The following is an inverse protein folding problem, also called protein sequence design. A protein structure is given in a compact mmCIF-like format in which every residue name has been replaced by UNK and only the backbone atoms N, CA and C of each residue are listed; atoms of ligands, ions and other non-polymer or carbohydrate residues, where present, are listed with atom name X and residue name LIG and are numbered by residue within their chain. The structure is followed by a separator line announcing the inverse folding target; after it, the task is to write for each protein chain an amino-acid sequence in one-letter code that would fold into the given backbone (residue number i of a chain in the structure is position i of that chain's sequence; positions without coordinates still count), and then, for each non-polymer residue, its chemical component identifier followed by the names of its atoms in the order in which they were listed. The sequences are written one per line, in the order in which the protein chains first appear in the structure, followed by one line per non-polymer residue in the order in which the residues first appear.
data_IF_124592829263
#
_entry.id   IF_124592829263
#
_cell.length_a   1.000
_cell.length_b   1.000
_cell.length_c   1.000
_cell.angle_alpha   90.00
_cell.angle_beta   90.00
_cell.angle_gamma   90.00
#
_symmetry.space_group_name_H-M   'P 1'
#
loop_
_entity.id
_entity.type
_entity.pdbx_description
1 polymer ?
#
# COMPACT_ATOMS: atom_id res chain seq x y z
N UNK A 1 24.18 -34.21 -2.27
CA UNK A 1 22.84 -33.56 -1.61
C UNK A 1 23.21 -33.09 0.00
N UNK A 2 24.28 -33.46 0.50
CA UNK A 2 24.93 -32.67 2.08
C UNK A 2 25.00 -31.59 1.79
N UNK A 3 25.73 -31.16 0.76
CA UNK A 3 26.24 -29.45 0.97
C UNK A 3 25.13 -28.40 1.12
N UNK A 4 23.84 -28.67 1.10
CA UNK A 4 22.77 -27.95 0.43
C UNK A 4 22.23 -27.78 1.93
N UNK A 5 22.64 -28.83 3.23
CA UNK A 5 22.00 -29.02 4.62
C UNK A 5 23.08 -27.57 5.40
N UNK A 6 24.18 -27.85 5.11
CA UNK A 6 25.19 -27.23 5.95
C UNK A 6 25.32 -25.16 6.20
N UNK A 7 24.97 -24.96 4.63
CA UNK A 7 24.67 -23.77 4.40
C UNK A 7 23.03 -23.15 5.67
N UNK A 8 22.11 -24.11 5.43
CA UNK A 8 20.79 -23.76 5.93
C UNK A 8 21.11 -23.91 7.47
N UNK A 9 21.65 -25.13 7.91
CA UNK A 9 21.77 -24.88 9.77
C UNK A 9 22.78 -23.42 9.91
N UNK A 10 23.68 -22.70 9.14
CA UNK A 10 24.55 -21.94 9.21
C UNK A 10 23.45 -20.78 9.13
N UNK A 11 22.33 -20.75 8.26
CA UNK A 11 21.50 -19.68 8.03
C UNK A 11 20.56 -19.38 9.39
N UNK A 12 20.16 -20.97 9.90
CA UNK A 12 19.34 -20.94 11.22
C UNK A 12 20.12 -20.75 12.62
N UNK A 13 21.72 -20.81 12.42
CA UNK A 13 22.41 -20.06 13.47
C UNK A 13 22.13 -18.99 13.26
N UNK A 14 22.84 -18.20 12.33
CA UNK A 14 22.98 -16.76 11.85
C UNK A 14 21.81 -16.28 12.25
N UNK A 15 20.63 -16.71 12.23
CA UNK A 15 19.54 -16.10 12.89
C UNK A 15 19.18 -15.91 14.34
N UNK A 16 20.45 -16.97 14.97
CA UNK A 16 20.46 -16.74 16.52
C UNK A 16 21.15 -15.17 16.92
N UNK A 17 21.77 -14.72 16.33
CA UNK A 17 21.67 -12.99 15.87
C UNK A 17 20.82 -12.28 15.29
N UNK A 18 19.41 -11.98 16.43
CA UNK A 18 18.42 -10.65 15.31
C UNK A 18 18.95 -9.63 15.09
N UNK A 19 19.63 -9.90 13.58
CA UNK A 19 19.82 -9.01 13.03
C UNK A 19 19.12 -8.01 11.90
N UNK A 20 18.88 -7.16 11.36
CA UNK A 20 18.28 -6.76 10.16
C UNK A 20 18.85 -7.03 8.91
N UNK A 21 20.12 -7.37 8.64
CA UNK A 21 21.02 -7.97 7.72
C UNK A 21 20.18 -9.39 7.55
N UNK A 22 20.31 -10.18 8.47
CA UNK A 22 19.63 -11.62 8.64
C UNK A 22 18.27 -11.61 8.09
N UNK A 23 17.64 -11.06 8.70
CA UNK A 23 15.81 -10.99 8.25
C UNK A 23 15.98 -10.84 6.43
N UNK A 24 16.59 -9.44 6.72
CA UNK A 24 16.89 -9.31 4.77
C UNK A 24 17.13 -10.08 3.89
N UNK A 25 18.09 -10.65 4.31
CA UNK A 25 18.93 -12.33 3.45
C UNK A 25 18.12 -13.08 3.35
N UNK A 26 17.14 -13.55 4.55
CA UNK A 26 15.94 -14.75 4.51
C UNK A 26 15.08 -13.91 3.63
N UNK A 27 14.22 -13.12 4.02
CA UNK A 27 13.09 -12.68 2.93
C UNK A 27 13.83 -12.68 1.77
N UNK A 28 14.84 -12.13 1.03
CA UNK A 28 15.14 -12.74 -0.58
C UNK A 28 15.68 -14.11 -0.76
N UNK A 29 15.86 -14.85 0.38
CA UNK A 29 15.75 -16.31 -0.17
C UNK A 29 14.28 -17.22 -0.07
N UNK A 30 13.72 -16.69 0.78
CA UNK A 30 12.18 -16.88 0.55
C UNK A 30 11.40 -16.86 -1.10
N UNK A 31 12.14 -15.47 -1.01
CA UNK A 31 11.67 -15.31 -2.80
C UNK A 31 12.68 -15.73 -3.71
N UNK A 32 13.41 -16.30 -3.72
CA UNK A 32 14.63 -17.21 -4.49
C UNK A 32 13.71 -18.72 -4.43
N UNK A 33 13.53 -19.08 -3.42
CA UNK A 33 12.97 -20.50 -3.23
C UNK A 33 11.70 -20.66 -3.98
N UNK A 34 10.90 -19.89 -3.65
CA UNK A 34 9.36 -20.00 -3.95
C UNK A 34 8.96 -18.89 -5.44
N UNK A 35 9.55 -18.36 -6.12
CA UNK A 35 8.76 -17.15 -7.19
C UNK A 35 7.76 -17.54 -8.21
N UNK A 36 7.11 -18.32 -8.07
CA UNK A 36 6.04 -18.89 -9.15
C UNK A 36 4.65 -18.71 -8.17
N UNK A 37 5.08 -19.51 -6.94
CA UNK A 37 3.57 -19.05 -5.85
C UNK A 37 3.59 -17.86 -5.24
N UNK A 38 4.32 -16.98 -5.37
CA UNK A 38 4.80 -15.94 -4.71
C UNK A 38 4.26 -14.54 -5.56
N UNK A 39 4.56 -15.27 -7.01
CA UNK A 39 4.10 -14.13 -8.27
C UNK A 39 2.64 -14.63 -8.34
N UNK A 40 1.95 -15.32 -8.29
CA UNK A 40 0.87 -16.13 -9.32
C UNK A 40 -0.39 -15.63 -7.88
N UNK A 41 -0.16 -15.70 -6.21
CA UNK A 41 -0.73 -14.77 -5.29
C UNK A 41 -0.61 -13.31 -5.79
N UNK A 42 0.45 -12.77 -5.96
CA UNK A 42 0.61 -11.59 -5.98
C UNK A 42 -0.17 -11.11 -6.94
N UNK A 43 -0.22 -11.22 -8.35
CA UNK A 43 -1.09 -10.56 -9.30
C UNK A 43 -2.36 -11.41 -9.23
N UNK A 44 -2.93 -12.42 -8.41
CA UNK A 44 -4.36 -12.56 -7.82
C UNK A 44 -4.90 -11.77 -7.10
N UNK A 45 -4.24 -11.20 -5.98
CA UNK A 45 -4.22 -10.66 -4.65
C UNK A 45 -4.31 -9.27 -4.62
N UNK A 46 -3.31 -8.66 -5.25
CA UNK A 46 -2.75 -7.22 -5.28
C UNK A 46 -3.02 -6.67 -6.21
N UNK A 47 -2.36 -7.24 -7.74
CA UNK A 47 -2.76 -6.29 -9.03
C UNK A 47 -3.89 -6.74 -9.33
N UNK A 48 -4.25 -7.78 -9.61
CA UNK A 48 -5.29 -8.21 -10.00
C UNK A 48 -6.64 -7.07 -10.08
N UNK A 49 -7.01 -6.96 -9.14
CA UNK A 49 -7.83 -5.66 -8.73
C UNK A 49 -7.67 -4.35 -9.09
N UNK A 50 -6.21 -3.94 -9.17
CA UNK A 50 -5.86 -2.81 -9.26
C UNK A 50 -5.96 -2.45 -11.20
N UNK A 51 -5.23 -3.70 -11.74
CA UNK A 51 -5.18 -3.71 -13.32
C UNK A 51 -7.15 -3.81 -13.20
N UNK A 52 -7.97 -4.19 -13.23
CA UNK A 52 -9.18 -4.60 -13.46
C UNK A 52 -9.41 -3.37 -13.61
N UNK A 53 -9.35 -2.52 -12.28
CA UNK A 53 -10.01 -0.98 -11.76
C UNK A 53 -10.05 0.06 -13.11
N UNK A 54 -8.78 -0.20 -13.27
CA UNK A 54 -7.80 0.64 -14.38
C UNK A 54 -8.29 0.52 -15.40
N UNK A 55 -8.96 -0.54 -16.26
CA UNK A 55 -9.28 -1.07 -16.96
C UNK A 55 -10.98 -0.56 -17.35
N UNK A 56 -11.57 -1.00 -16.43
CA UNK A 56 -13.09 -0.59 -16.20
C UNK A 56 -13.15 0.90 -16.27
N UNK A 57 -11.96 1.90 -15.56
CA UNK A 57 -12.35 3.09 -16.00
C UNK A 57 -11.75 3.55 -17.28
N UNK A 58 -10.94 3.08 -17.96
CA UNK A 58 -10.46 3.42 -19.27
C UNK A 58 -11.46 2.96 -20.04
N UNK A 59 -12.36 2.03 -19.88
CA UNK A 59 -13.50 1.78 -20.86
C UNK A 59 -14.32 2.77 -20.31
N UNK A 60 -15.05 2.83 -19.44
CA UNK A 60 -15.86 3.94 -18.82
C UNK A 60 -15.70 5.42 -19.73
N UNK A 61 -14.22 5.89 -19.86
CA UNK A 61 -13.71 7.17 -19.94
C UNK A 61 -13.76 7.19 -21.33
N UNK A 62 -13.25 5.99 -22.50
CA UNK A 62 -13.19 6.40 -23.71
C UNK A 62 -14.71 6.11 -24.36
N UNK A 63 -15.05 5.02 -23.83
CA UNK A 63 -17.38 5.52 -24.73
C UNK A 63 -17.69 6.64 -23.78
N UNK A 64 -17.37 6.90 -22.55
CA UNK A 64 -18.15 8.08 -22.49
C UNK A 64 -17.79 9.28 -23.24
N UNK A 65 -16.45 9.61 -23.10
CA UNK A 65 -15.86 10.46 -24.24
C UNK A 65 -16.30 10.61 -25.75
N UNK A 66 -16.52 9.35 -26.39
CA UNK A 66 -17.17 9.31 -27.54
C UNK A 66 -18.68 9.50 -27.74
N UNK A 67 -19.36 9.56 -26.14
CA UNK A 67 -20.71 9.93 -26.27
C UNK A 67 -20.77 11.62 -26.11
N UNK A 68 -20.08 12.24 -24.91
CA UNK A 68 -20.70 13.23 -24.94
C UNK A 68 -19.37 14.65 -24.79
N UNK A 69 -18.17 13.85 -25.38
CA UNK A 69 -17.10 14.71 -25.64
C UNK A 69 -16.48 15.49 -24.52
N UNK A 70 -16.84 15.32 -23.34
CA UNK A 70 -16.62 15.86 -21.95
C UNK A 70 -15.77 14.81 -21.44
N UNK A 71 -14.28 14.89 -21.09
CA UNK A 71 -13.32 14.11 -20.18
C UNK A 71 -13.78 14.93 -18.75
N UNK A 72 -14.10 15.62 -18.46
CA UNK A 72 -14.29 16.43 -16.93
C UNK A 72 -15.52 16.38 -16.29
N UNK A 73 -16.74 15.57 -17.27
CA UNK A 73 -18.16 15.28 -16.47
C UNK A 73 -17.59 13.78 -16.73
N UNK A 74 -17.53 12.87 -16.46
CA UNK A 74 -16.85 11.78 -16.75
C UNK A 74 -16.00 11.60 -15.74
N UNK A 75 -14.85 12.14 -15.38
CA UNK A 75 -13.55 11.62 -14.71
C UNK A 75 -13.88 11.22 -13.17
N UNK A 76 -15.06 12.00 -12.69
CA UNK A 76 -15.24 11.61 -11.42
C UNK A 76 -16.02 10.71 -10.78
N UNK A 77 -17.09 10.54 -12.06
CA UNK A 77 -17.78 9.07 -11.49
C UNK A 77 -17.63 7.93 -12.57
N UNK A 78 -16.45 8.01 -12.93
CA UNK A 78 -15.68 6.44 -13.50
C UNK A 78 -14.54 6.33 -12.63
N UNK A 79 -14.12 7.61 -11.83
CA UNK A 79 -13.09 6.95 -10.61
C UNK A 79 -13.82 6.72 -9.31
N UNK A 80 -14.84 7.04 -9.20
CA UNK A 80 -15.63 7.09 -8.27
C UNK A 80 -16.21 4.81 -8.34
N UNK A 81 -16.52 4.48 -9.32
CA UNK A 81 -16.94 3.47 -9.15
C UNK A 81 -15.83 2.86 -9.84
N UNK A 82 -14.70 3.13 -10.28
CA UNK A 82 -13.51 2.11 -9.96
C UNK A 82 -12.78 1.75 -8.46
N UNK A 83 -13.04 3.22 -7.49
CA UNK A 83 -12.39 2.85 -6.69
C UNK A 83 -13.39 1.99 -6.01
N UNK A 84 -14.60 1.42 -6.23
CA UNK A 84 -15.65 0.89 -5.33
C UNK A 84 -15.94 -0.25 -5.38
N UNK A 85 -15.41 -0.48 -7.01
CA UNK A 85 -15.71 -2.00 -7.52
C UNK A 85 -14.29 -2.44 -6.73
N UNK A 86 -12.62 -1.09 -6.70
CA UNK A 86 -11.58 -2.08 -6.23
C UNK A 86 -11.80 -2.16 -4.77
N UNK A 87 -12.73 -1.81 -4.48
CA UNK A 87 -12.41 -1.72 -2.64
C UNK A 87 -13.74 -2.56 -2.11
N UNK A 88 -14.45 -3.56 -2.94
CA UNK A 88 -15.32 -4.49 -2.82
C UNK A 88 -14.87 -5.64 -3.43
N UNK A 89 -14.14 -5.90 -4.08
CA UNK A 89 -12.98 -6.97 -4.53
C UNK A 89 -11.67 -7.21 -4.21
N UNK A 90 -10.99 -6.16 -3.90
CA UNK A 90 -10.40 -6.03 -2.97
C UNK A 90 -9.45 -6.23 -1.74
N UNK A 91 -10.88 -6.20 -0.92
CA UNK A 91 -11.06 -6.26 0.45
C UNK A 91 -10.49 -8.38 0.77
N UNK A 92 -11.51 -8.61 -0.01
CA UNK A 92 -11.15 -10.11 0.27
C UNK A 92 -9.94 -10.70 -0.30
N UNK A 93 -9.66 -10.28 -1.54
CA UNK A 93 -8.55 -10.96 -2.30
C UNK A 93 -7.08 -10.43 -1.63
N UNK A 94 -7.23 -9.47 -1.04
CA UNK A 94 -5.85 -8.81 -0.51
C UNK A 94 -5.81 -10.05 0.72
N UNK A 95 -7.12 -9.86 1.65
CA UNK A 95 -6.98 -11.00 2.96
C UNK A 95 -6.89 -12.11 2.49
N UNK A 96 -7.20 -12.58 1.89
CA UNK A 96 -6.72 -13.82 1.15
C UNK A 96 -4.79 -13.94 0.44
N UNK A 97 -4.71 -13.18 -0.31
CA UNK A 97 -3.61 -13.12 -0.88
C UNK A 97 -2.44 -13.02 0.98
N UNK A 98 -2.45 -11.90 1.21
CA UNK A 98 -1.94 -11.51 2.43
C UNK A 98 -1.47 -13.31 3.35
N UNK A 99 -2.65 -13.64 3.91
CA UNK A 99 -2.44 -14.61 4.36
C UNK A 99 -1.64 -15.90 3.65
N UNK A 100 -2.23 -16.00 2.40
CA UNK A 100 -1.40 -17.00 1.40
C UNK A 100 0.13 -16.63 1.43
N UNK A 101 0.23 -15.27 1.00
CA UNK A 101 2.17 -15.13 1.32
C UNK A 101 2.46 -15.37 2.69
N UNK A 102 2.61 -14.48 3.53
CA UNK A 102 2.89 -15.44 4.66
C UNK A 102 2.77 -16.36 5.07
N UNK A 103 1.77 -17.18 4.73
CA UNK A 103 1.83 -18.75 4.83
C UNK A 103 3.10 -19.35 4.58
N UNK A 104 3.47 -19.13 3.03
CA UNK A 104 4.16 -19.66 2.37
C UNK A 104 5.98 -18.81 2.92
N UNK A 105 5.85 -17.83 3.34
CA UNK A 105 7.18 -17.09 4.41
C UNK A 105 6.96 -17.95 5.43
N UNK A 106 6.63 -18.36 5.71
CA UNK A 106 6.56 -19.31 7.65
C UNK A 106 7.20 -20.94 6.96
N UNK A 107 6.54 -21.24 5.81
CA UNK A 107 6.91 -22.84 5.97
C UNK A 107 8.03 -22.69 4.43
N UNK A 108 8.39 -21.83 3.98
CA UNK A 108 9.84 -21.63 3.17
C UNK A 108 10.60 -22.23 4.24
N UNK A 109 10.96 -22.13 5.21
CA UNK A 109 12.19 -23.07 6.10
C UNK A 109 12.37 -24.58 5.83
N UNK A 110 10.99 -24.71 5.62
CA UNK A 110 10.52 -26.11 5.91
C UNK A 110 10.88 -26.50 5.10
N UNK A 111 11.92 -27.71 4.54
CA UNK A 111 11.90 -28.04 2.97
C UNK A 111 10.59 -28.63 1.96
N UNK A 112 9.30 -28.40 2.24
CA UNK A 112 8.24 -28.93 1.79
C UNK A 112 8.26 -28.24 0.71
N UNK A 113 7.56 -28.73 -0.33
CA UNK A 113 6.94 -28.11 -2.03
C UNK A 113 5.72 -27.52 -1.08
N UNK A 114 5.50 -26.07 -1.40
CA UNK A 114 4.66 -24.92 -1.14
C UNK A 114 4.00 -24.83 -3.00
N UNK A 115 2.73 -24.86 -2.69
CA UNK A 115 1.50 -25.51 -3.49
C UNK A 115 0.38 -24.43 -3.27
N UNK A 116 0.09 -23.57 -4.05
CA UNK A 116 -1.17 -22.98 -4.28
C UNK A 116 -2.28 -23.03 -3.30
N UNK A 117 -2.52 -24.25 -3.80
CA UNK A 117 -3.47 -24.44 -2.90
C UNK A 117 -3.89 -24.94 -1.78
N UNK A 118 -2.56 -25.18 -0.90
CA UNK A 118 -2.13 -25.40 0.36
C UNK A 118 -2.06 -23.80 1.18
N UNK A 119 -1.50 -22.87 0.14
CA UNK A 119 -1.66 -21.57 1.02
C UNK A 119 -3.04 -21.18 0.93
N UNK A 120 -3.56 -21.08 0.09
CA UNK A 120 -4.79 -20.62 0.05
C UNK A 120 -5.64 -21.11 1.08
N UNK A 121 -5.65 -22.61 0.60
CA UNK A 121 -6.08 -23.29 1.56
C UNK A 121 -5.99 -22.37 3.59
N UNK A 122 -4.86 -22.58 3.91
CA UNK A 122 -4.01 -22.10 5.13
C UNK A 122 -4.94 -20.95 5.57
N UNK A 123 -5.13 -19.75 4.42
CA UNK A 123 -5.37 -18.51 4.79
C UNK A 123 -6.93 -18.06 4.90
N UNK A 124 -7.80 -19.52 4.02
CA UNK A 124 -9.16 -19.74 3.89
C UNK A 124 -9.45 -19.90 5.41
N UNK A 125 -8.66 -21.54 5.92
CA UNK A 125 -8.76 -21.76 7.38
C UNK A 125 -8.66 -20.67 8.19
N UNK A 126 -7.81 -19.96 7.91
CA UNK A 126 -7.43 -18.83 8.93
C UNK A 126 -8.51 -17.50 8.49
N UNK A 127 -9.62 -17.88 8.09
CA UNK A 127 -10.14 -16.39 7.75
C UNK A 127 -10.60 -15.30 8.58
N UNK A 128 -11.36 -15.74 10.02
CA UNK A 128 -12.41 -15.16 10.69
C UNK A 128 -11.13 -14.96 11.61
N UNK A 129 -10.07 -14.62 11.96
CA UNK A 129 -8.81 -13.85 12.59
C UNK A 129 -7.97 -13.66 11.57
N UNK A 130 -8.23 -13.30 10.39
CA UNK A 130 -7.76 -12.45 9.42
C UNK A 130 -8.68 -11.47 9.19
N UNK A 131 -9.45 -11.63 8.96
CA UNK A 131 -10.72 -10.09 9.06
C UNK A 131 -10.65 -9.76 9.76
N UNK A 132 -10.79 -10.17 11.33
CA UNK A 132 -10.94 -9.25 12.57
C UNK A 132 -9.18 -9.11 13.19
N UNK A 133 -8.27 -8.77 12.39
CA UNK A 133 -7.12 -8.15 12.43
C UNK A 133 -7.09 -7.32 11.25
N UNK A 134 -7.53 -7.45 9.97
CA UNK A 134 -7.83 -6.62 9.28
C UNK A 134 -8.95 -5.12 9.12
N UNK A 135 -9.82 -5.72 10.29
CA UNK A 135 -11.00 -4.59 10.36
C UNK A 135 -10.15 -3.79 11.53
N UNK A 136 -9.84 -4.11 12.68
CA UNK A 136 -8.97 -3.64 13.54
C UNK A 136 -7.64 -2.68 13.20
N UNK A 137 -6.94 -3.42 12.17
CA UNK A 137 -5.64 -2.63 11.73
C UNK A 137 -6.64 -1.31 10.87
N UNK A 138 -7.48 -1.73 10.18
CA UNK A 138 -8.22 -0.67 9.03
C UNK A 138 -8.66 0.18 10.09
N UNK A 139 -9.49 0.29 10.93
CA UNK A 139 -10.01 1.13 11.80
C UNK A 139 -9.02 2.19 12.70
N UNK A 140 -7.68 1.41 12.60
CA UNK A 140 -6.43 2.55 13.78
C UNK A 140 -5.87 3.27 12.67
N UNK A 141 -6.07 2.78 11.31
CA UNK A 141 -5.53 3.21 10.52
C UNK A 141 -6.14 4.78 9.59
N UNK A 142 -7.54 4.49 9.57
CA UNK A 142 -8.51 5.24 8.80
C UNK A 142 -8.38 6.34 9.79
N UNK A 143 -8.33 6.14 11.41
CA UNK A 143 -8.34 7.38 12.09
C UNK A 143 -7.18 8.00 12.50
N UNK A 144 -6.04 7.59 11.74
CA UNK A 144 -5.04 7.78 11.98
C UNK A 144 -4.85 9.11 10.32
N UNK A 145 -5.04 8.24 9.47
CA UNK A 145 -5.36 8.67 8.44
C UNK A 145 -6.18 10.22 7.84
N UNK A 146 -7.48 10.20 8.65
CA UNK A 146 -7.73 11.73 9.10
C UNK A 146 -7.20 12.78 9.50
N UNK A 147 -6.65 12.05 10.62
CA UNK A 147 -5.66 13.88 11.26
C UNK A 147 -4.88 14.30 10.42
N UNK A 148 -4.13 13.00 9.52
CA UNK A 148 -2.89 13.30 8.45
C UNK A 148 -3.56 14.32 7.23
N UNK A 149 -4.67 13.75 6.62
CA UNK A 149 -5.11 14.20 5.69
C UNK A 149 -5.74 15.49 5.79
N UNK A 150 -6.31 15.97 7.08
CA UNK A 150 -6.59 17.01 7.67
C UNK A 150 -5.46 17.89 7.55
N UNK A 151 -4.37 17.33 7.82
CA UNK A 151 -3.71 18.49 8.38
C UNK A 151 -2.76 18.72 6.81
N UNK A 152 -2.58 18.08 6.29
CA UNK A 152 -1.94 17.70 4.66
C UNK A 152 -2.84 18.58 3.90
N UNK A 153 -4.43 18.99 4.18
CA UNK A 153 -4.86 19.43 3.29
C UNK A 153 -4.89 20.96 3.49
N UNK A 154 -4.84 21.38 4.76
CA UNK A 154 -4.80 22.83 5.22
C UNK A 154 -3.30 23.73 4.86
N UNK A 155 -2.63 22.40 4.80
CA UNK A 155 -0.80 22.56 4.27
C UNK A 155 -0.85 22.58 2.98
N UNK A 156 -2.12 22.46 2.02
CA UNK A 156 -1.98 22.38 0.35
C UNK A 156 -1.11 21.21 -0.28
N UNK A 157 -0.83 20.16 0.74
CA UNK A 157 -0.01 19.19 0.53
C UNK A 157 -0.76 18.13 0.33
N UNK A 158 -1.69 17.94 -0.40
CA UNK A 158 -3.14 16.69 -0.31
C UNK A 158 -3.50 16.86 -2.15
N UNK A 159 -3.63 15.72 -2.62
CA UNK A 159 -3.47 15.36 -3.76
C UNK A 159 -4.90 16.06 -4.35
N UNK A 160 -6.00 16.09 -3.60
CA UNK A 160 -7.31 17.33 -3.71
C UNK A 160 -7.04 18.32 -4.39
N UNK A 161 -5.93 19.04 -3.87
CA UNK A 161 -5.62 20.39 -4.55
C UNK A 161 -5.05 20.58 -5.44
N UNK A 162 -4.49 20.10 -5.92
CA UNK A 162 -4.30 19.53 -7.75
C UNK A 162 -5.73 19.80 -8.67
N UNK A 163 -6.07 20.64 -8.94
CA UNK A 163 -6.98 20.69 -10.16
C UNK A 163 -6.42 21.09 -11.31
N UNK A 164 -5.47 21.36 -11.75
CA UNK A 164 -4.98 21.82 -13.07
C UNK A 164 -3.72 21.64 -12.78
N UNK A 165 -3.27 21.02 -13.94
CA UNK A 165 -1.63 20.75 -13.90
C UNK A 165 -1.10 22.10 -14.70
N UNK A 166 -0.21 22.89 -13.87
CA UNK A 166 0.23 24.40 -14.32
C UNK A 166 1.72 23.30 -14.86
N UNK A 167 1.90 24.09 -16.29
CA UNK A 167 3.28 23.41 -16.98
C UNK A 167 4.54 24.21 -15.61
N UNK A 168 4.48 24.52 -14.77
CA UNK A 168 5.68 24.82 -14.33
C UNK A 168 6.16 23.68 -12.96
N UNK A 169 7.87 23.90 -13.23
CA UNK A 169 8.22 23.20 -12.92
C UNK A 169 8.13 22.98 -10.99
N UNK A 170 7.62 24.05 -10.32
CA UNK A 170 7.14 24.15 -9.41
C UNK A 170 5.88 23.41 -9.03
N UNK A 171 5.26 23.34 -9.86
CA UNK A 171 3.80 22.52 -9.76
C UNK A 171 4.08 21.18 -10.12
N UNK A 172 5.12 20.33 -10.94
CA UNK A 172 5.66 19.57 -10.95
C UNK A 172 5.92 18.69 -9.99
N UNK A 173 6.71 19.35 -9.52
CA UNK A 173 7.43 18.85 -7.72
C UNK A 173 7.34 18.95 -6.94
N UNK A 174 5.67 19.85 -6.26
CA UNK A 174 4.97 20.17 -5.49
C UNK A 174 3.87 18.44 -5.69
N UNK A 175 3.62 18.25 -6.99
CA UNK A 175 2.68 17.00 -7.46
C UNK A 175 3.65 15.45 -7.44
N UNK A 176 4.77 15.75 -7.69
CA UNK A 176 5.94 14.83 -7.29
C UNK A 176 5.98 14.37 -5.57
N UNK A 177 6.08 15.20 -4.72
CA UNK A 177 6.28 16.08 -3.64
C UNK A 177 4.70 14.48 -3.21
N UNK A 178 4.01 15.20 -3.54
CA UNK A 178 2.14 14.74 -2.73
C UNK A 178 1.99 13.51 -3.14
N UNK A 179 2.32 13.14 -3.75
CA UNK A 179 2.10 12.30 -4.59
C UNK A 179 3.27 10.78 -3.74
N UNK A 180 4.17 11.23 -3.79
CA UNK A 180 4.89 10.60 -2.31
C UNK A 180 4.50 10.32 -1.39
N UNK A 181 4.29 11.51 -0.64
CA UNK A 181 3.58 11.36 0.83
C UNK A 181 2.39 10.53 0.21
N UNK A 182 1.14 10.88 -0.71
CA UNK A 182 0.34 9.67 -0.37
C UNK A 182 0.87 8.08 -0.57
N UNK A 183 2.09 7.90 -0.23
CA UNK A 183 2.84 6.63 -0.38
C UNK A 183 2.89 6.30 0.57
N UNK A 184 3.31 7.05 1.48
CA UNK A 184 3.47 6.55 3.11
C UNK A 184 2.17 6.47 4.23
N UNK A 185 0.98 6.52 3.20
CA UNK A 185 -0.42 5.60 4.44
C UNK A 185 0.09 4.24 4.67
N UNK A 186 -0.44 3.71 5.52
CA UNK A 186 0.46 2.37 6.44
C UNK A 186 -0.33 1.17 5.73
N UNK A 187 0.75 0.60 5.59
CA UNK A 187 0.06 -1.10 4.95
C UNK A 187 -0.47 -0.80 3.82
N UNK A 188 0.25 -1.19 2.34
CA UNK A 188 -0.48 -1.21 0.87
C UNK A 188 -1.00 -2.53 0.40
N UNK A 189 -0.96 -3.71 1.32
CA UNK A 189 -1.71 -4.58 1.29
C UNK A 189 -2.86 -4.54 2.18
N UNK A 190 -3.62 -3.54 2.86
CA UNK A 190 -4.79 -3.30 3.49
C UNK A 190 -5.58 -3.31 2.93
N UNK A 191 -6.85 -4.01 2.86
CA UNK A 191 -8.16 -4.10 2.58
C UNK A 191 -8.97 -2.89 2.22
N UNK A 192 -8.50 -1.65 3.09
CA UNK A 192 -9.04 -0.79 3.40
C UNK A 192 -8.40 0.76 2.83
N UNK A 193 -7.29 0.56 1.97
CA UNK A 193 -6.58 1.37 1.22
C UNK A 193 -7.24 1.87 0.05
N UNK A 194 -8.34 1.46 -0.52
CA UNK A 194 -9.16 1.41 -1.39
C UNK A 194 -10.43 2.35 -0.98
N UNK A 195 -11.38 1.79 0.01
CA UNK A 195 -11.87 2.76 0.93
C UNK A 195 -11.90 3.47 1.51
N UNK A 196 -10.07 3.77 1.99
CA UNK A 196 -9.96 5.17 2.43
C UNK A 196 -9.48 6.43 1.38
N UNK A 197 -9.08 6.16 -0.13
CA UNK A 197 -8.76 6.73 -1.16
C UNK A 197 -10.01 6.94 -1.78
N UNK A 198 -11.10 6.20 -1.95
CA UNK A 198 -12.64 6.86 -2.06
C UNK A 198 -12.98 7.43 -1.05
N UNK A 199 -12.73 7.81 0.45
CA UNK A 199 -12.96 8.49 1.27
C UNK A 199 -12.38 10.07 1.49
N UNK A 200 -10.98 9.98 1.00
CA UNK A 200 -9.99 11.46 0.56
C UNK A 200 -10.82 11.88 -0.41
N UNK A 201 -11.17 11.01 -1.79
CA UNK A 201 -11.78 11.52 -3.26
C UNK A 201 -13.37 12.28 -2.61
N UNK A 202 -13.88 11.37 -1.67
CA UNK A 202 -15.26 12.69 -1.99
C UNK A 202 -14.83 13.77 -1.06
N UNK A 203 -14.26 13.41 0.15
CA UNK A 203 -13.86 15.03 1.70
C UNK A 203 -13.09 16.11 0.57
N UNK A 204 -12.70 15.92 -0.20
CA UNK A 204 -12.07 16.49 -1.67
C UNK A 204 -12.94 17.58 -1.92
N UNK A 205 -14.14 16.56 -2.50
CA UNK A 205 -15.12 16.86 -3.18
C UNK A 205 -16.73 17.81 -2.18
N UNK A 206 -16.35 17.62 -1.27
CA UNK A 206 -17.66 18.28 -0.29
C UNK A 206 -17.03 19.32 0.29
N UNK A 207 -15.79 19.93 -0.17
CA UNK A 207 -15.31 21.01 0.22
C UNK A 207 -16.49 22.11 -0.88
N UNK A 208 -17.43 22.72 -0.55
CA UNK A 208 -18.24 24.00 -1.57
C UNK A 208 -17.64 25.04 -1.73
N UNK A 209 -16.56 24.69 -2.74
CA UNK A 209 -15.97 25.95 -3.27
C UNK A 209 -15.44 25.50 -4.76
N UNK A 210 -16.40 25.02 -5.54
CA UNK A 210 -15.72 24.90 -6.63
C UNK A 210 -15.31 25.46 -7.62
N UNK A 211 -15.38 26.64 -7.81
CA UNK A 211 -14.96 27.91 -8.81
C UNK A 211 -14.17 28.89 -7.97
N UNK A 212 -14.41 29.09 -6.21
CA UNK A 212 -13.75 30.11 -6.01
C UNK A 212 -12.04 30.04 -5.73
N UNK A 213 -11.78 28.43 -4.99
CA UNK A 213 -10.59 27.76 -4.75
C UNK A 213 -9.68 28.02 -6.13
N UNK A 214 -10.08 28.09 -7.01
CA UNK A 214 -9.44 27.96 -8.52
C UNK A 214 -8.56 29.26 -8.70
N UNK A 215 -9.11 30.43 -7.94
CA UNK A 215 -8.75 31.73 -8.51
C UNK A 215 -8.06 32.56 -7.54
N UNK A 216 -8.22 32.34 -6.27
CA UNK A 216 -7.31 32.80 -5.10
C UNK A 216 -6.75 31.97 -4.73
N UNK A 217 -5.47 32.03 -4.58
CA UNK A 217 -4.31 31.52 -3.96
C UNK A 217 -4.05 32.43 -2.97
N UNK A 218 -4.80 32.76 -1.96
CA UNK A 218 -4.07 33.45 -0.84
C UNK A 218 -2.60 32.83 -0.22
N UNK A 219 -1.96 33.65 0.01
CA UNK A 219 -0.10 33.80 1.00
C UNK A 219 -0.62 32.51 2.27
N UNK A 220 0.68 31.64 2.14
CA UNK A 220 0.46 30.53 3.05
C UNK A 220 -0.15 31.36 4.63
N UNK A 221 -0.93 29.80 5.04
CA UNK A 221 -1.71 30.31 5.70
C UNK A 221 -1.40 29.63 6.98
N UNK A 222 -0.70 30.25 8.32
CA UNK A 222 -0.38 29.81 9.48
C UNK A 222 -0.90 28.83 9.69
N UNK A 223 -1.00 27.48 9.82
CA UNK A 223 -1.69 26.76 9.78
C UNK A 223 -1.88 26.31 11.68
N UNK A 224 -3.32 26.35 12.12
CA UNK A 224 -3.78 26.74 13.05
C UNK A 224 -3.11 24.96 14.00
N UNK A 225 -2.70 25.58 15.21
CA UNK A 225 -2.44 24.62 16.03
C UNK A 225 -2.90 23.38 16.46
N UNK A 226 -4.25 23.43 16.48
CA UNK A 226 -5.09 22.18 16.38
C UNK A 226 -5.07 21.33 15.00
N UNK A 227 -4.82 21.82 13.89
CA UNK A 227 -4.78 21.18 12.75
C UNK A 227 -3.35 20.32 12.61
N UNK A 228 -2.48 21.23 13.21
CA UNK A 228 -0.80 20.11 13.33
C UNK A 228 -1.05 18.90 14.29
N UNK A 229 -1.62 19.72 15.48
CA UNK A 229 -1.31 18.31 16.30
C UNK A 229 -2.35 17.56 16.35
N UNK A 230 -3.27 17.42 15.42
CA UNK A 230 -4.04 16.27 14.86
C UNK A 230 -3.56 16.06 13.70
N UNK A 231 -2.51 16.23 12.94
CA UNK A 231 -1.86 16.00 11.72
C UNK A 231 -0.54 15.07 12.56
N UNK A 232 0.01 15.68 13.66
CA UNK A 232 1.30 14.97 14.31
C UNK A 232 0.29 13.56 14.85
N UNK A 233 -1.04 13.94 15.57
CA UNK A 233 -1.36 12.88 16.42
C UNK A 233 -1.51 11.88 15.43
N UNK A 234 -2.30 11.97 14.43
CA UNK A 234 -2.37 10.73 13.54
C UNK A 234 -1.38 10.26 12.97
N UNK A 235 0.05 10.51 12.38
CA UNK A 235 1.33 10.39 12.22
C UNK A 235 1.98 9.27 12.94
N UNK A 236 1.81 9.57 14.46
CA UNK A 236 2.01 9.17 15.54
C UNK A 236 1.15 7.67 15.95
N UNK A 237 -0.16 8.04 15.64
CA UNK A 237 -1.03 6.72 15.69
C UNK A 237 -0.72 5.97 14.85
N UNK A 238 -0.10 6.50 13.48
CA UNK A 238 -0.32 5.30 11.97
C UNK A 238 1.38 4.58 13.12
N UNK A 239 2.29 5.07 13.41
CA UNK A 239 3.62 4.77 13.78
C UNK A 239 3.25 3.82 14.91
N UNK A 240 2.57 4.17 15.52
CA UNK A 240 2.28 2.74 16.79
C UNK A 240 1.39 1.96 15.99
N UNK A 241 0.40 1.99 15.23
CA UNK A 241 -0.11 0.74 15.14
C UNK A 241 0.63 0.25 13.85
N UNK A 242 1.31 0.38 13.19
CA UNK A 242 2.51 -0.16 12.16
C UNK A 242 3.16 -1.22 13.13
N UNK A 243 3.87 -0.75 13.97
CA UNK A 243 4.90 -1.39 14.98
C UNK A 243 4.76 -2.36 16.11
N UNK A 244 3.50 -1.97 16.16
CA UNK A 244 2.77 -2.75 17.44
C UNK A 244 1.74 -3.77 16.34
N UNK A 245 0.89 -3.84 15.35
CA UNK A 245 0.27 -4.56 14.47
C UNK A 245 1.03 -5.24 13.25
N UNK A 246 2.27 -5.29 12.92
CA UNK A 246 2.71 -5.34 11.68
C UNK A 246 2.74 -7.36 11.46
N UNK A 247 3.51 -7.48 12.67
CA UNK A 247 3.69 -8.86 12.78
C UNK A 247 2.18 -9.92 12.99
N UNK A 248 0.86 -8.97 12.81
CA UNK A 248 -0.20 -10.18 13.34
C UNK A 248 -0.52 -11.29 12.68
N UNK A 249 -0.50 -10.90 11.14
CA UNK A 249 -0.63 -11.93 10.05
C UNK A 249 0.20 -12.74 10.47
N UNK A 250 2.03 -12.75 10.70
CA UNK A 250 2.80 -14.15 10.79
C UNK A 250 2.19 -14.65 12.00
N UNK A 251 1.94 -13.70 12.99
CA UNK A 251 1.12 -15.11 14.48
C UNK A 251 -0.21 -15.31 13.93
N UNK A 252 -0.83 -14.69 13.00
CA UNK A 252 -2.03 -15.39 12.87
C UNK A 252 -1.74 -16.92 12.15
N UNK A 253 -0.82 -17.15 11.19
CA UNK A 253 -0.83 -17.87 10.48
C UNK A 253 0.39 -18.67 11.07
N UNK A 254 1.09 -18.60 12.29
CA UNK A 254 1.96 -19.23 13.13
C UNK A 254 0.95 -20.26 14.21
N UNK A 255 -0.04 -20.18 14.05
CA UNK A 255 -1.06 -20.50 15.23
C UNK A 255 -1.83 -21.91 14.71
N UNK A 256 -2.01 -22.63 14.99
CA UNK A 256 -2.76 -23.89 14.83
C UNK A 256 -4.41 -23.80 15.15
N UNK A 257 -4.72 -23.04 15.90
CA UNK A 257 -5.94 -22.28 16.58
C UNK A 257 -6.12 -21.64 17.37
N UNK A 258 -6.43 -20.03 16.70
CA UNK A 258 -6.74 -19.07 18.18
C UNK A 258 -8.06 -18.75 17.96
N UNK A 259 -8.84 -17.85 18.49
CA UNK A 259 -10.26 -17.21 18.46
C UNK A 259 -10.01 -16.04 18.10
N UNK A 260 -10.77 -15.78 16.96
CA UNK A 260 -10.54 -14.33 16.13
C UNK A 260 -9.92 -12.97 16.72
N UNK A 261 -9.67 -12.98 17.86
CA UNK A 261 -8.70 -11.94 18.69
C UNK A 261 -7.85 -12.50 19.52
N UNK A 262 -7.26 -14.14 19.70
CA UNK A 262 -6.38 -14.69 20.46
C UNK A 262 -5.08 -14.26 20.18
N UNK A 263 -4.90 -14.00 18.81
CA UNK A 263 -3.60 -13.73 18.13
C UNK A 263 -3.15 -11.74 19.28
N UNK A 264 -4.24 -10.60 19.40
CA UNK A 264 -3.54 -9.80 19.55
C UNK A 264 -2.81 -9.35 20.64
N UNK A 265 -3.06 -9.85 22.23
CA UNK A 265 -2.03 -9.84 23.00
C UNK A 265 -0.80 -10.52 22.72
N UNK A 266 -0.66 -11.52 22.49
CA UNK A 266 1.11 -11.71 22.26
C UNK A 266 1.60 -11.38 21.31
N UNK A 267 1.17 -10.32 20.19
CA UNK A 267 1.23 -10.00 19.31
C UNK A 267 1.91 -8.93 19.58
N UNK A 268 0.89 -7.70 20.41
CA UNK A 268 1.57 -6.60 20.87
C UNK A 268 2.44 -6.42 22.11
N UNK A 269 2.14 -8.00 22.87
CA UNK A 269 3.59 -8.07 23.94
C UNK A 269 5.08 -8.55 23.32
N UNK A 270 4.88 -9.11 22.01
CA UNK A 270 6.34 -9.43 21.32
C UNK A 270 6.35 -7.88 21.13
N UNK A 271 5.94 -6.82 20.01
CA UNK A 271 6.10 -5.77 19.58
C UNK A 271 6.61 -4.84 20.62
N UNK A 272 6.03 -4.71 21.75
CA UNK A 272 6.43 -3.99 22.82
C UNK A 272 7.39 -4.51 23.18
N UNK A 273 7.73 -5.46 24.11
CA UNK A 273 8.98 -5.86 24.29
C UNK A 273 10.25 -5.82 23.23
N UNK A 274 10.19 -5.48 21.76
CA UNK A 274 11.21 -5.35 20.55
C UNK A 274 10.85 -3.85 20.16
N UNK A 275 9.90 -3.21 20.56
CA UNK A 275 9.39 -1.73 20.02
C UNK A 275 10.36 -1.09 18.68
N UNK A 276 11.32 -0.68 19.82
CA UNK A 276 12.50 0.27 18.94
C UNK A 276 13.14 -0.63 17.62
N UNK A 277 13.33 -1.85 18.17
CA UNK A 277 13.85 -2.73 16.62
C UNK A 277 12.91 -2.65 15.24
N UNK A 278 11.67 -3.33 16.07
CA UNK A 278 10.59 -3.44 15.05
C UNK A 278 10.28 -2.02 14.51
N UNK A 279 10.30 -0.79 15.19
CA UNK A 279 9.64 0.11 14.52
C UNK A 279 10.84 0.55 13.71
N UNK A 280 12.26 0.73 14.00
CA UNK A 280 13.19 0.83 13.13
C UNK A 280 13.79 0.12 11.82
N UNK A 281 13.04 -1.37 12.28
CA UNK A 281 13.34 -2.62 11.01
C UNK A 281 12.20 -2.18 9.84
N UNK A 282 10.96 -1.88 10.15
CA UNK A 282 9.70 -1.74 9.40
C UNK A 282 9.95 -0.38 8.96
N UNK A 283 10.29 0.63 9.66
CA UNK A 283 10.18 1.99 8.75
C UNK A 283 11.17 2.15 7.57
N UNK A 284 12.50 1.52 8.30
CA UNK A 284 13.33 1.61 7.29
C UNK A 284 13.77 0.84 6.07
N UNK A 285 12.70 -0.14 5.89
CA UNK A 285 12.52 -1.09 4.71
C UNK A 285 11.54 -0.20 3.98
N UNK A 286 9.99 0.67 4.72
CA UNK A 286 9.30 1.40 4.12
C UNK A 286 9.97 2.43 3.33
N UNK A 287 10.87 3.50 4.26
CA UNK A 287 11.84 4.52 3.93
C UNK A 287 12.32 4.05 2.27
N UNK A 288 13.05 2.85 2.83
CA UNK A 288 13.61 2.74 1.33
C UNK A 288 12.40 2.25 0.18
N UNK A 289 11.68 1.47 0.32
CA UNK A 289 10.68 1.18 -0.86
C UNK A 289 9.77 2.11 -1.46
N UNK A 290 9.57 3.34 -0.53
CA UNK A 290 8.90 4.42 -0.89
C UNK A 290 10.25 5.42 -1.73
N UNK A 291 10.92 5.57 -0.89
CA UNK A 291 12.04 5.95 -1.87
C UNK A 291 12.21 5.40 -3.47
N UNK A 292 12.14 4.04 -3.31
CA UNK A 292 12.51 3.61 -5.08
C UNK A 292 10.98 3.59 -5.59
N UNK A 293 9.72 3.28 -4.93
CA UNK A 293 8.71 4.07 -5.74
C UNK A 293 8.38 5.47 -6.37
N UNK A 294 8.82 6.28 -5.70
CA UNK A 294 9.16 7.59 -5.82
C UNK A 294 10.32 7.76 -7.08
N UNK A 295 11.09 7.65 -6.92
CA UNK A 295 12.21 7.80 -7.91
C UNK A 295 11.65 6.78 -9.43
N UNK A 296 11.14 5.47 -9.25
CA UNK A 296 10.90 4.64 -10.08
C UNK A 296 9.67 4.72 -10.82
N UNK A 297 8.89 5.28 -10.39
CA UNK A 297 7.55 5.37 -10.70
C UNK A 297 7.17 6.79 -10.47
N UNK A 298 6.48 7.56 -9.45
CA UNK A 298 5.85 8.52 -8.82
C UNK A 298 6.65 9.89 -9.99
N UNK A 299 8.02 10.20 -9.76
CA UNK A 299 8.30 11.44 -10.47
C UNK A 299 8.54 10.75 -12.12
N UNK A 300 8.53 10.05 -12.34
CA UNK A 300 9.27 9.18 -14.21
C UNK A 300 7.26 9.77 -14.67
N UNK A 301 6.88 9.56 -13.84
CA UNK A 301 4.98 9.28 -13.85
C UNK A 301 4.57 10.85 -14.17
N UNK A 302 4.75 11.64 -13.19
CA UNK A 302 4.69 12.80 -12.91
C UNK A 302 5.21 13.90 -13.65
N UNK A 303 6.49 13.63 -13.66
CA UNK A 303 6.86 14.82 -15.07
C UNK A 303 6.21 14.12 -16.46
N UNK A 304 5.95 12.77 -16.81
CA UNK A 304 5.20 12.58 -17.80
C UNK A 304 3.58 13.07 -18.29
N UNK A 305 3.30 13.20 -17.27
CA UNK A 305 1.47 13.89 -16.80
C UNK A 305 2.25 15.41 -16.59
N UNK A 306 2.90 15.88 -16.11
CA UNK A 306 3.29 17.15 -16.45
C UNK A 306 3.58 18.05 -17.50
N UNK A 307 4.59 17.93 -18.33
CA UNK A 307 4.74 17.95 -19.18
C UNK A 307 4.42 17.21 -20.50
N UNK A 308 4.89 16.25 -20.96
CA UNK A 308 4.14 15.31 -22.16
C UNK A 308 2.68 15.05 -22.54
N UNK A 309 2.14 15.14 -21.36
CA UNK A 309 0.41 14.69 -21.69
C UNK A 309 -0.27 15.94 -22.14
N UNK A 310 0.16 17.10 -21.51
CA UNK A 310 -0.29 18.59 -21.83
C UNK A 310 0.01 18.87 -23.16
N UNK A 311 1.47 18.63 -23.84
CA UNK A 311 1.80 18.86 -25.22
C UNK A 311 1.17 18.28 -26.41
N UNK A 312 0.67 16.77 -25.70
CA UNK A 312 0.35 16.24 -26.34
C UNK A 312 -1.53 16.25 -27.10
N UNK A 313 -1.73 17.08 -26.07
CA UNK A 313 -3.17 17.07 -25.89
C UNK A 313 -3.21 18.58 -26.74
N UNK A 314 -2.68 19.38 -26.50
CA UNK A 314 -2.65 20.89 -26.74
C UNK A 314 -1.97 20.60 -28.99
N UNK A 315 -1.33 19.26 -29.13
CA UNK A 315 -0.96 19.00 -30.60
C UNK A 315 -2.08 18.55 -31.30
N UNK A 316 -2.68 17.29 -30.58
CA UNK A 316 -3.91 16.37 -31.02
C UNK A 316 -5.24 16.94 -30.76
N UNK A 317 -5.46 18.20 -30.18
CA UNK A 317 -6.61 18.67 -29.60
C UNK A 317 -7.42 17.40 -29.36
N UNK A 318 -7.24 16.80 -28.60
CA UNK A 318 -7.95 15.33 -28.04
C UNK A 318 -7.50 15.12 -26.63
N UNK A 319 -8.49 14.99 -25.45
CA UNK A 319 -8.39 14.32 -24.19
C UNK A 319 -8.47 13.16 -23.95
N UNK A 320 -8.26 12.08 -24.80
CA UNK A 320 -7.54 10.69 -24.69
C UNK A 320 -6.63 9.95 -23.98
N UNK A 321 -5.51 11.18 -24.10
CA UNK A 321 -4.25 10.80 -23.79
C UNK A 321 -4.00 10.59 -22.51
N UNK A 322 -5.18 12.03 -21.83
CA UNK A 322 -5.50 11.89 -20.12
C UNK A 322 -5.81 10.44 -19.56
N UNK A 323 -6.82 9.91 -20.23
CA UNK A 323 -7.52 8.31 -19.27
C UNK A 323 -6.25 7.60 -19.44
N UNK A 324 -5.61 7.35 -20.82
CA UNK A 324 -4.62 6.22 -21.60
C UNK A 324 -3.64 6.11 -20.12
N UNK A 325 -2.75 7.30 -20.33
CA UNK A 325 -1.96 7.84 -19.08
C UNK A 325 -1.87 7.61 -17.58
N UNK A 326 -3.20 7.78 -17.15
CA UNK A 326 -3.96 7.52 -15.42
C UNK A 326 -3.90 6.09 -15.32
N UNK A 327 -4.72 5.17 -16.66
CA UNK A 327 -4.60 3.88 -16.78
C UNK A 327 -3.61 3.37 -16.86
N UNK A 328 -2.67 3.75 -17.46
CA UNK A 328 -1.03 3.15 -17.79
C UNK A 328 -0.37 3.11 -16.30
N UNK A 329 -0.40 4.36 -15.76
CA UNK A 329 0.03 4.25 -14.00
C UNK A 329 -0.23 3.67 -12.94
N UNK A 330 -2.04 3.45 -13.18
CA UNK A 330 -2.86 2.35 -12.29
C UNK A 330 -1.75 1.24 -12.84
N UNK A 331 -2.28 0.66 -13.54
CA UNK A 331 -1.45 -0.88 -14.52
C UNK A 331 0.59 -0.84 -13.98
N UNK A 332 0.70 -0.31 -13.38
CA UNK A 332 2.47 0.05 -13.35
C UNK A 332 2.60 0.14 -12.11
N UNK A 333 1.50 0.51 -11.59
CA UNK A 333 1.64 1.21 -10.13
C UNK A 333 1.19 -0.35 -9.33
N UNK A 334 0.12 -1.02 -9.55
CA UNK A 334 -0.47 -2.23 -9.54
C UNK A 334 0.74 -3.71 -9.69
N UNK A 335 1.31 -3.41 -10.64
CA UNK A 335 2.36 -4.09 -11.04
C UNK A 335 3.54 -3.85 -9.68
N UNK A 336 4.23 -3.25 -9.66
CA UNK A 336 5.19 -3.17 -8.45
C UNK A 336 4.12 -3.03 -7.05
N UNK A 337 3.16 -2.95 -7.11
CA UNK A 337 2.44 -3.50 -6.23
C UNK A 337 2.45 -5.12 -5.80
N UNK A 338 2.20 -5.92 -6.36
CA UNK A 338 2.89 -7.06 -6.69
C UNK A 338 4.12 -7.32 -6.61
N UNK A 339 4.94 -6.93 -6.45
CA UNK A 339 6.59 -7.39 -5.51
C UNK A 339 6.61 -6.48 -4.26
N UNK A 340 6.36 -5.14 -4.16
CA UNK A 340 6.42 -5.13 -2.82
C UNK A 340 5.82 -5.13 -1.62
N UNK A 341 4.01 -5.60 -1.98
CA UNK A 341 3.24 -5.96 -1.13
C UNK A 341 3.79 -7.70 -0.49
N UNK A 342 4.15 -8.03 -0.97
CA UNK A 342 5.00 -9.27 -0.86
C UNK A 342 6.14 -9.43 -0.35
N UNK A 343 7.30 -8.59 -0.61
CA UNK A 343 8.32 -8.58 -0.06
C UNK A 343 8.01 -7.66 1.36
N UNK A 344 7.10 -6.69 1.93
CA UNK A 344 7.06 -6.44 3.28
C UNK A 344 6.09 -7.33 3.91
N UNK A 345 5.33 -8.55 3.26
CA UNK A 345 4.75 -9.41 3.99
C UNK A 345 5.70 -10.67 4.69
N UNK A 346 6.40 -10.97 3.37
CA UNK A 346 7.78 -11.93 3.83
C UNK A 346 8.81 -11.32 4.71
N UNK A 347 9.38 -10.26 4.89
CA UNK A 347 10.24 -9.46 5.58
C UNK A 347 9.37 -9.46 7.20
N UNK A 348 7.79 -8.98 7.33
CA UNK A 348 7.27 -9.12 8.57
C UNK A 348 7.22 -10.71 9.52
N UNK A 349 7.10 -11.55 8.00
CA UNK A 349 7.09 -13.30 8.88
C UNK A 349 8.44 -13.39 9.24
N UNK A 350 9.56 -13.21 8.59
CA UNK A 350 11.09 -13.41 8.73
C UNK A 350 11.27 -12.61 10.46
N UNK A 351 10.64 -11.52 10.39
CA UNK A 351 11.10 -10.51 11.42
C UNK A 351 10.60 -11.38 12.58
N UNK A 352 9.17 -11.68 12.73
CA UNK A 352 8.27 -12.61 13.21
C UNK A 352 9.19 -13.78 13.62
N UNK A 353 9.86 -15.09 13.07
CA UNK A 353 10.21 -15.73 13.23
C UNK A 353 11.77 -15.37 14.32
N UNK A 354 12.38 -14.45 13.56
CA UNK A 354 13.55 -14.25 14.23
C UNK A 354 13.68 -13.42 15.75
N UNK A 355 12.38 -12.89 16.07
CA UNK A 355 12.36 -12.27 16.97
C UNK A 355 11.53 -13.02 18.59
N UNK A 356 10.91 -14.05 17.61
CA UNK A 356 10.45 -15.19 18.37
C UNK A 356 11.52 -15.84 19.22
N UNK A 357 11.94 -16.40 18.71
CA UNK A 357 13.25 -17.17 18.78
C UNK A 357 14.30 -16.61 19.71
N UNK A 358 14.51 -15.41 19.79
CA UNK A 358 15.15 -14.53 20.58
C UNK A 358 14.95 -14.59 21.98
N UNK A 359 15.49 -15.53 22.81
CA UNK A 359 15.13 -15.64 24.19
C UNK A 359 16.39 -15.05 25.07
#
# INVERSE_FOLDING_TARGET
MQAKRSAYHELIEAMSSASFGAVLQSTCAVFARHPLPILACSLLCFAGVGILGALIYAALMLRGMAAQNSYFALAASAFNLQMQIQAALGAFTFLVGRGAITWIALRAPVGAAVTLRAAFGAALWRWRPLLASSLLYGALITVSLVGITWMLREARLDVSNYRWVRRDAHAILNMALVRTIAQLPPDPGSPFTELYSATRFHLARQSGSSLGWVLYQPSPVRLPAAVLLAGFAGALLACLTETLLCMRTARIMHMPQSSALGWLVPTVRLSLSRFWRVAAWRWGVRLAVVGLCAAALTLPITLHQGAVVPLMVSEARAYWPYPVNISAYAIGAALVGAFTIPFGLIFEAQMFLALSNDR
#
